data_IF_308200110282
#
_entry.id   IF_308200110282
#
_cell.length_a   1.000
_cell.length_b   1.000
_cell.length_c   1.000
_cell.angle_alpha   90.00
_cell.angle_beta   90.00
_cell.angle_gamma   90.00
#
_symmetry.space_group_name_H-M   'P 1'
#
loop_
_entity.id
_entity.type
_entity.pdbx_description
1 polymer ?
#
# COMPACT_ATOMS: atom_id res chain seq x y z
N UNK A 1 -38.05 61.88 -37.91
CA UNK A 1 -36.29 61.70 -37.76
C UNK A 1 -35.58 60.88 -37.30
N UNK A 2 -35.45 60.00 -38.36
CA UNK A 2 -34.81 58.70 -37.81
C UNK A 2 -33.25 58.93 -38.59
N UNK A 3 -32.86 58.10 -37.23
CA UNK A 3 -31.34 57.94 -37.32
C UNK A 3 -31.05 56.66 -37.40
N UNK A 4 -30.45 55.95 -38.27
CA UNK A 4 -30.09 54.86 -38.31
C UNK A 4 -28.57 54.74 -37.89
N UNK A 5 -28.65 53.12 -37.60
CA UNK A 5 -26.88 53.05 -36.52
C UNK A 5 -26.90 51.82 -37.54
N UNK A 6 -25.66 52.06 -37.86
CA UNK A 6 -24.83 50.65 -38.53
C UNK A 6 -24.18 49.88 -37.45
N UNK A 7 -24.26 48.38 -37.37
CA UNK A 7 -23.35 48.19 -36.72
C UNK A 7 -21.74 47.53 -36.92
N UNK A 8 -20.58 47.93 -35.89
CA UNK A 8 -19.64 47.65 -36.60
C UNK A 8 -19.34 46.21 -36.32
N UNK A 9 -18.75 45.56 -37.36
CA UNK A 9 -18.09 44.05 -38.14
C UNK A 9 -16.68 44.41 -36.82
N UNK A 10 -16.50 43.52 -35.68
CA UNK A 10 -15.16 43.20 -35.22
C UNK A 10 -15.16 42.16 -35.58
N UNK A 11 -13.55 41.94 -36.65
CA UNK A 11 -13.43 40.77 -37.15
C UNK A 11 -12.15 40.25 -36.00
N UNK A 12 -12.74 39.07 -35.35
CA UNK A 12 -11.77 38.64 -34.41
C UNK A 12 -10.81 37.58 -34.92
N UNK A 13 -9.57 37.67 -35.15
CA UNK A 13 -8.27 37.20 -35.57
C UNK A 13 -7.94 35.74 -34.65
N UNK A 14 -8.63 34.85 -34.57
CA UNK A 14 -8.10 33.85 -33.80
C UNK A 14 -6.63 33.02 -34.02
N UNK A 15 -5.96 33.43 -32.99
CA UNK A 15 -4.90 32.76 -33.11
C UNK A 15 -4.43 31.43 -32.21
N UNK A 16 -4.20 30.58 -33.01
CA UNK A 16 -4.49 28.80 -32.66
C UNK A 16 -2.96 29.10 -32.59
N UNK A 17 -2.71 28.81 -30.92
CA UNK A 17 -1.90 28.60 -30.32
C UNK A 17 -1.91 26.81 -30.14
N UNK A 18 -1.66 26.26 -31.33
CA UNK A 18 -1.34 24.57 -30.83
C UNK A 18 -0.45 24.26 -29.48
N UNK A 19 -0.94 24.17 -28.32
CA UNK A 19 -0.15 23.70 -27.64
C UNK A 19 0.47 22.40 -27.51
N UNK A 20 1.47 22.39 -28.22
CA UNK A 20 2.56 21.21 -27.88
C UNK A 20 2.37 20.65 -26.52
N UNK A 21 2.08 19.96 -25.54
CA UNK A 21 1.90 19.48 -24.57
C UNK A 21 3.29 17.93 -24.55
N UNK A 22 4.81 18.41 -24.80
CA UNK A 22 5.41 18.06 -24.07
C UNK A 22 5.83 17.38 -22.93
N UNK A 23 4.77 16.02 -23.01
CA UNK A 23 5.01 14.97 -21.81
C UNK A 23 6.52 14.41 -21.53
N UNK A 24 7.02 15.33 -20.78
CA UNK A 24 8.53 15.14 -20.46
C UNK A 24 8.10 13.35 -19.68
N UNK A 25 7.70 12.56 -20.12
CA UNK A 25 8.39 11.58 -19.51
C UNK A 25 9.69 11.13 -19.35
N UNK A 26 9.84 10.88 -18.05
CA UNK A 26 11.35 10.86 -17.63
C UNK A 26 11.96 9.28 -18.14
N UNK A 27 12.87 9.48 -18.88
CA UNK A 27 13.95 8.43 -19.58
C UNK A 27 13.50 7.93 -18.10
N UNK A 28 13.42 6.55 -17.71
CA UNK A 28 13.05 5.61 -16.69
C UNK A 28 14.24 4.66 -17.50
N UNK A 29 15.44 4.30 -17.07
CA UNK A 29 16.35 3.69 -17.42
C UNK A 29 16.16 2.41 -18.18
N UNK A 30 15.45 1.97 -19.72
CA UNK A 30 15.05 0.67 -19.34
C UNK A 30 16.28 -0.39 -19.28
N UNK A 31 15.75 -1.08 -18.38
CA UNK A 31 17.03 -2.47 -17.66
C UNK A 31 17.17 -2.83 -19.53
N UNK A 32 18.26 -3.85 -18.82
CA UNK A 32 18.43 -4.55 -20.08
C UNK A 32 17.52 -5.63 -20.12
N UNK A 33 16.47 -5.74 -20.98
CA UNK A 33 15.76 -7.13 -21.25
C UNK A 33 16.22 -8.54 -20.79
N UNK A 34 17.66 -8.50 -21.08
CA UNK A 34 18.59 -10.12 -20.85
C UNK A 34 18.81 -9.72 -19.32
N UNK A 35 18.38 -9.03 -18.38
CA UNK A 35 18.62 -8.96 -17.11
C UNK A 35 17.39 -8.64 -15.86
N UNK A 36 17.08 -9.79 -15.11
CA UNK A 36 15.98 -10.08 -14.39
C UNK A 36 16.21 -8.56 -13.36
N UNK A 37 14.51 -7.97 -13.18
CA UNK A 37 15.12 -6.96 -12.04
C UNK A 37 14.80 -7.16 -10.62
N UNK A 38 15.17 -6.96 -9.64
CA UNK A 38 14.95 -7.27 -8.31
C UNK A 38 14.43 -6.08 -8.47
N UNK A 39 13.34 -6.67 -6.63
CA UNK A 39 12.42 -5.74 -6.37
C UNK A 39 12.16 -6.02 -4.64
N UNK A 40 12.37 -5.30 -3.80
CA UNK A 40 12.54 -5.22 -2.51
C UNK A 40 11.09 -4.59 -2.35
N UNK A 41 10.13 -5.29 -1.52
CA UNK A 41 8.80 -4.92 -0.72
C UNK A 41 9.25 -5.54 0.49
N UNK A 42 8.66 -3.98 1.28
CA UNK A 42 8.22 -4.12 2.47
C UNK A 42 6.62 -3.97 2.89
N UNK A 43 6.22 -5.21 3.87
CA UNK A 43 4.68 -4.67 4.48
C UNK A 43 5.08 -4.54 5.63
N UNK A 44 4.45 -3.45 6.91
CA UNK A 44 4.69 -2.53 7.79
C UNK A 44 3.05 -2.52 8.12
N UNK A 45 2.61 -2.83 9.46
CA UNK A 45 1.18 -1.97 10.06
C UNK A 45 2.66 -0.97 10.95
N UNK A 46 2.03 0.33 11.09
CA UNK A 46 3.11 0.97 11.56
C UNK A 46 2.25 1.69 13.34
N UNK A 47 0.89 0.91 13.56
CA UNK A 47 0.51 1.26 14.74
C UNK A 47 -0.06 3.05 15.61
N UNK A 48 -0.61 3.35 13.78
CA UNK A 48 -0.61 4.77 13.82
C UNK A 48 0.23 5.53 14.05
N UNK A 49 1.21 5.64 13.78
CA UNK A 49 2.73 6.08 14.12
C UNK A 49 3.00 6.31 16.00
N UNK A 50 2.15 5.68 17.14
CA UNK A 50 2.25 5.96 18.13
C UNK A 50 3.59 5.35 18.82
N UNK A 51 4.43 4.80 18.18
CA UNK A 51 5.15 4.20 18.96
C UNK A 51 7.10 4.85 18.35
N UNK A 52 7.06 4.93 17.04
CA UNK A 52 8.12 5.67 16.82
C UNK A 52 7.66 6.62 15.41
N UNK A 53 9.10 7.60 15.14
CA UNK A 53 8.34 8.69 13.93
C UNK A 53 8.57 8.24 12.72
N UNK A 54 8.51 8.72 11.61
CA UNK A 54 8.62 7.95 10.41
C UNK A 54 9.82 8.39 9.97
N UNK A 55 10.84 9.55 10.67
CA UNK A 55 12.07 9.28 10.14
C UNK A 55 13.22 8.18 11.06
N UNK A 56 12.75 7.49 12.40
CA UNK A 56 12.83 6.76 13.20
C UNK A 56 12.78 5.01 12.98
N UNK A 57 11.74 5.01 11.83
CA UNK A 57 11.25 3.95 11.47
C UNK A 57 12.55 3.53 10.17
N UNK A 58 12.33 4.50 9.28
CA UNK A 58 13.29 4.91 8.01
C UNK A 58 14.87 4.31 8.27
N UNK A 59 15.13 4.68 9.58
CA UNK A 59 16.92 4.11 10.21
C UNK A 59 16.42 2.75 9.71
N UNK A 60 15.93 2.05 10.27
CA UNK A 60 16.01 0.62 10.13
C UNK A 60 15.76 0.04 8.91
N UNK A 61 14.42 0.49 7.88
CA UNK A 61 13.99 -0.17 7.28
C UNK A 61 15.10 0.16 5.94
N UNK A 62 15.99 1.80 6.05
CA UNK A 62 16.64 1.54 5.02
C UNK A 62 18.15 0.86 4.77
N UNK A 63 18.61 -0.50 5.35
CA UNK A 63 19.00 -0.95 5.47
C UNK A 63 18.77 -1.99 4.50
N UNK A 64 17.90 -2.71 4.62
CA UNK A 64 16.94 -3.13 3.12
C UNK A 64 16.84 -2.73 2.08
N UNK A 65 17.19 -1.80 1.83
CA UNK A 65 17.04 -0.58 0.75
C UNK A 65 15.87 -1.11 -0.23
N UNK A 66 14.25 -1.16 0.80
CA UNK A 66 13.22 -1.03 -0.33
C UNK A 66 12.95 -0.19 -1.56
N UNK A 67 12.34 -1.03 -2.79
CA UNK A 67 11.94 -0.49 -3.40
C UNK A 67 10.31 0.31 -3.65
N UNK A 68 9.79 -0.48 -2.90
CA UNK A 68 8.12 -0.75 -2.36
C UNK A 68 8.05 -0.51 -0.73
N UNK A 69 7.83 -0.11 -0.50
CA UNK A 69 6.50 -0.20 1.05
C UNK A 69 5.24 0.10 0.82
N UNK A 70 4.93 -0.63 1.27
CA UNK A 70 3.05 -1.10 1.82
C UNK A 70 3.04 -0.65 3.29
N UNK A 71 1.54 -0.06 3.56
CA UNK A 71 1.75 0.84 5.04
C UNK A 71 0.38 0.49 5.61
N UNK A 72 0.21 -0.28 6.59
CA UNK A 72 -1.72 -0.09 7.50
C UNK A 72 -1.03 0.78 8.69
N UNK A 73 -2.45 0.98 8.92
CA UNK A 73 -2.76 1.64 10.09
C UNK A 73 -1.66 3.21 10.33
N UNK A 74 -1.47 3.73 9.03
CA UNK A 74 -0.72 4.96 8.41
C UNK A 74 -1.49 6.02 9.33
N UNK A 75 -1.10 7.50 9.80
CA UNK A 75 -1.83 8.19 10.48
C UNK A 75 -1.58 9.30 9.52
N UNK A 76 -3.20 10.03 9.12
CA UNK A 76 -3.20 11.52 8.11
C UNK A 76 -2.77 12.27 9.35
N UNK A 77 -2.18 13.70 8.87
CA UNK A 77 -2.42 14.93 9.82
C UNK A 77 -3.64 15.29 9.98
N UNK A 78 -3.91 15.74 11.04
CA UNK A 78 -4.87 16.41 11.57
C UNK A 78 -5.59 17.59 11.33
N UNK A 79 -6.98 17.97 11.15
CA UNK A 79 -7.60 18.76 10.50
C UNK A 79 -6.52 19.84 10.99
N UNK A 80 -6.61 21.32 10.16
CA UNK A 80 -5.83 22.54 10.89
C UNK A 80 -4.54 22.46 11.40
N UNK A 81 -3.68 21.23 11.10
CA UNK A 81 -2.76 21.02 11.68
C UNK A 81 -1.20 21.35 9.93
N UNK A 82 -0.63 21.86 10.22
CA UNK A 82 0.69 22.71 9.67
C UNK A 82 1.92 21.58 9.43
N UNK A 83 1.79 20.32 9.19
CA UNK A 83 2.72 19.56 9.39
C UNK A 83 2.56 18.59 8.06
N UNK A 84 3.47 18.29 7.57
CA UNK A 84 4.15 17.19 6.29
C UNK A 84 3.25 15.84 6.80
N UNK A 85 2.66 15.20 5.31
CA UNK A 85 2.20 14.06 6.06
C UNK A 85 3.12 12.83 6.27
N UNK A 86 2.93 12.14 7.09
CA UNK A 86 3.42 10.82 8.08
C UNK A 86 3.80 10.52 6.66
N UNK A 87 3.12 9.40 6.22
CA UNK A 87 3.85 8.86 4.93
C UNK A 87 4.99 9.05 3.99
N UNK A 88 4.40 10.35 3.17
CA UNK A 88 5.94 11.14 2.87
C UNK A 88 7.20 11.60 3.98
N UNK A 89 7.05 11.95 4.80
CA UNK A 89 8.46 11.97 5.68
C UNK A 89 8.91 10.91 5.85
N UNK A 90 8.16 9.45 5.73
CA UNK A 90 9.02 8.46 5.69
C UNK A 90 9.52 8.03 4.49
N UNK A 91 8.72 8.99 3.44
CA UNK A 91 9.16 7.79 1.92
C UNK A 91 10.57 9.06 2.10
N UNK A 92 10.43 10.55 2.40
CA UNK A 92 11.95 11.42 2.05
C UNK A 92 13.18 10.58 2.61
N UNK A 93 12.44 9.97 4.18
CA UNK A 93 13.82 9.61 5.22
C UNK A 93 14.42 8.42 4.28
N UNK A 94 13.42 7.55 3.88
CA UNK A 94 14.18 6.40 2.86
C UNK A 94 14.29 6.80 1.50
N UNK A 95 14.34 7.70 0.76
CA UNK A 95 14.77 8.20 -0.34
C UNK A 95 14.19 7.73 -1.38
N UNK A 96 12.23 7.25 -1.27
CA UNK A 96 11.49 7.57 -2.11
C UNK A 96 10.93 8.66 -2.79
N UNK A 97 10.40 8.45 -3.61
CA UNK A 97 9.77 9.65 -4.21
C UNK A 97 8.26 10.10 -4.42
N UNK A 98 7.77 8.70 -4.77
CA UNK A 98 6.42 8.40 -4.53
C UNK A 98 5.49 7.74 -3.84
N UNK A 99 4.28 8.46 -3.62
CA UNK A 99 3.64 8.55 -1.99
C UNK A 99 2.49 8.66 -2.61
N UNK A 100 1.10 7.44 -2.27
CA UNK A 100 -0.36 7.09 -2.33
C UNK A 100 -0.49 6.98 -0.81
N UNK A 101 -1.91 8.16 -0.56
CA UNK A 101 -2.19 7.44 0.94
C UNK A 101 -3.58 7.50 0.70
N UNK A 102 -4.67 6.34 0.68
CA UNK A 102 -5.61 6.03 1.18
C UNK A 102 -6.66 7.22 1.83
N UNK A 103 -8.05 7.01 1.05
CA UNK A 103 -8.72 8.09 2.29
C UNK A 103 -9.86 7.75 3.06
N UNK A 104 -10.09 6.16 3.36
CA UNK A 104 -10.67 5.07 3.95
C UNK A 104 -9.85 4.91 5.23
N UNK A 105 -10.07 4.89 6.36
CA UNK A 105 -9.36 4.60 7.57
C UNK A 105 -10.47 3.63 8.31
N UNK A 106 -9.40 2.60 8.82
CA UNK A 106 -10.12 1.63 9.36
C UNK A 106 -10.59 1.57 10.95
N UNK A 107 -10.16 3.05 11.35
CA UNK A 107 -10.86 3.75 12.95
C UNK A 107 -11.48 5.23 12.48
N UNK A 108 -12.61 6.00 13.15
CA UNK A 108 -12.91 6.31 13.54
C UNK A 108 -11.91 7.39 13.61
N UNK A 109 -11.59 8.50 12.62
CA UNK A 109 -11.08 10.05 13.03
C UNK A 109 -10.40 10.49 14.08
N UNK A 110 -11.99 10.30 14.86
CA UNK A 110 -12.25 11.30 16.20
C UNK A 110 -11.57 9.94 17.40
N UNK A 111 -10.75 9.09 17.44
CA UNK A 111 -10.12 8.31 18.51
C UNK A 111 -8.56 9.00 18.91
N UNK A 112 -9.01 9.96 20.24
CA UNK A 112 -7.14 10.48 20.54
C UNK A 112 -6.50 9.01 20.88
N UNK A 113 -6.89 7.57 21.21
CA UNK A 113 -5.90 6.72 21.44
C UNK A 113 -5.62 5.94 20.12
N UNK A 114 -5.74 6.50 19.08
CA UNK A 114 -5.08 5.77 17.64
C UNK A 114 -4.02 7.00 16.78
N UNK A 115 -3.59 7.78 17.21
CA UNK A 115 -2.61 8.93 17.23
C UNK A 115 -1.39 8.82 17.55
N UNK A 116 -0.26 9.84 16.59
CA UNK A 116 0.52 9.98 17.31
C UNK A 116 1.00 10.91 18.56
N UNK A 117 1.77 10.56 19.27
CA UNK A 117 2.01 10.89 20.86
C UNK A 117 1.63 12.60 20.67
N UNK A 118 1.88 13.37 19.25
CA UNK A 118 2.32 14.68 18.99
C UNK A 118 0.65 15.44 19.20
N UNK A 119 -0.32 14.79 18.62
CA UNK A 119 -1.16 14.62 18.45
C UNK A 119 -1.22 15.75 17.00
N UNK A 120 -0.32 15.23 15.83
CA UNK A 120 -0.26 16.01 14.73
C UNK A 120 -1.47 15.31 13.96
N UNK A 121 -0.93 13.87 14.25
CA UNK A 121 -1.61 13.08 13.26
C UNK A 121 -2.39 12.16 13.97
N UNK A 122 -4.17 11.11 13.34
CA UNK A 122 -4.78 10.43 13.81
C UNK A 122 -4.83 9.47 12.81
N UNK A 123 -5.81 8.45 13.43
CA UNK A 123 -6.54 7.68 12.13
C UNK A 123 -5.67 6.26 11.45
N UNK A 124 -6.54 5.50 10.93
CA UNK A 124 -5.90 4.16 10.20
C UNK A 124 -5.60 3.87 8.93
N UNK A 125 -5.39 4.63 8.47
CA UNK A 125 -5.02 4.36 6.97
C UNK A 125 -4.17 3.58 6.25
N UNK A 126 -4.34 3.40 4.92
CA UNK A 126 -3.16 2.93 4.25
C UNK A 126 -2.42 3.09 3.23
N UNK A 127 -1.19 3.28 3.01
CA UNK A 127 -0.12 3.55 1.91
C UNK A 127 0.62 2.85 1.21
N UNK A 128 0.87 3.31 -0.22
CA UNK A 128 1.89 3.21 -0.73
C UNK A 128 3.13 3.85 -1.29
N UNK A 129 4.44 3.94 -1.21
CA UNK A 129 5.53 4.40 -1.29
C UNK A 129 6.46 3.63 -2.06
N UNK A 130 6.95 4.24 -3.13
CA UNK A 130 7.69 3.66 -4.40
C UNK A 130 8.80 4.53 -4.62
N UNK A 131 9.65 4.05 -5.01
CA UNK A 131 10.66 4.52 -5.74
C UNK A 131 10.36 4.38 -7.09
N UNK A 132 9.34 4.09 -7.97
CA UNK A 132 9.01 4.40 -9.48
C UNK A 132 7.46 5.24 -9.19
N UNK A 133 7.66 6.03 -10.39
CA UNK A 133 6.08 6.32 -10.21
C UNK A 133 4.79 5.65 -10.11
N UNK A 134 3.76 6.12 -8.94
CA UNK A 134 2.29 5.65 -8.81
C UNK A 134 2.04 6.21 -9.75
N UNK A 135 0.78 5.50 -10.56
CA UNK A 135 -0.91 5.50 -10.76
C UNK A 135 -1.30 6.82 -10.37
N UNK A 136 -2.42 7.30 -10.18
CA UNK A 136 -3.66 7.54 -9.18
C UNK A 136 -4.24 6.83 -8.62
N UNK A 137 -3.68 6.57 -7.13
CA UNK A 137 -4.29 5.71 -6.81
C UNK A 137 -5.97 5.72 -6.26
N UNK A 138 -5.97 4.30 -5.70
CA UNK A 138 -7.37 4.21 -5.41
C UNK A 138 -8.07 3.51 -4.21
N UNK A 139 -8.97 3.86 -3.03
CA UNK A 139 -9.35 3.07 -2.27
C UNK A 139 -10.15 2.14 -2.76
N UNK A 140 -9.84 0.87 -2.47
CA UNK A 140 -10.62 -0.35 -3.02
C UNK A 140 -11.62 -0.80 -1.82
N UNK A 141 -13.07 -0.71 -2.03
CA UNK A 141 -14.03 -1.15 -0.54
C UNK A 141 -14.42 -2.48 -0.87
N UNK A 142 -13.78 -3.19 0.00
CA UNK A 142 -14.21 -4.58 0.32
C UNK A 142 -15.53 -5.10 0.81
N UNK A 143 -16.20 -5.40 0.18
CA UNK A 143 -17.41 -5.78 1.10
C UNK A 143 -17.28 -7.24 2.08
N UNK A 144 -18.17 -7.33 2.93
CA UNK A 144 -18.33 -8.92 3.22
C UNK A 144 -18.30 -8.44 4.97
N UNK A 145 -18.43 -9.29 5.60
CA UNK A 145 -18.16 -9.32 6.90
C UNK A 145 -17.02 -8.91 7.83
N UNK A 146 -17.07 -8.61 8.98
CA UNK A 146 -15.95 -7.89 9.61
C UNK A 146 -16.18 -6.47 9.59
N UNK A 147 -14.72 -5.98 10.31
CA UNK A 147 -14.89 -4.34 10.45
C UNK A 147 -15.26 -3.35 9.05
N UNK A 148 -16.41 -2.97 9.11
CA UNK A 148 -16.99 -1.89 8.53
C UNK A 148 -16.16 -1.02 7.57
N UNK A 149 -14.58 -0.66 8.18
CA UNK A 149 -14.30 0.51 7.28
C UNK A 149 -12.36 -0.43 6.70
N UNK A 150 -12.82 -2.02 6.84
CA UNK A 150 -11.64 -2.62 6.20
C UNK A 150 -11.53 -2.20 4.70
N UNK A 151 -10.54 -2.27 4.49
CA UNK A 151 -10.00 -1.58 2.86
C UNK A 151 -8.79 -2.02 2.38
N UNK A 152 -8.28 -1.65 1.40
CA UNK A 152 -7.06 -1.95 0.93
C UNK A 152 -7.08 -0.36 0.12
N UNK A 153 -5.92 -0.06 -0.43
CA UNK A 153 -5.69 1.03 -1.23
C UNK A 153 -4.67 0.15 -2.55
N UNK A 154 -5.09 1.09 -3.96
CA UNK A 154 -4.37 -0.05 -4.95
C UNK A 154 -3.41 1.97 -5.48
N UNK A 155 -2.81 0.92 -6.28
CA UNK A 155 -2.18 2.25 -7.12
C UNK A 155 -1.13 0.84 -8.28
N UNK A 156 -0.97 1.53 -9.03
CA UNK A 156 0.04 0.79 -10.57
C UNK A 156 1.22 1.81 -10.36
N UNK A 157 2.34 1.11 -10.87
CA UNK A 157 3.55 1.03 -10.89
C UNK A 157 4.29 0.36 -12.32
N UNK A 158 5.26 1.20 -13.02
CA UNK A 158 6.01 0.67 -13.76
C UNK A 158 7.62 -0.16 -13.32
N UNK A 159 7.77 -1.12 -13.47
CA UNK A 159 9.56 -1.72 -13.08
C UNK A 159 9.55 -2.55 -14.01
N UNK A 160 10.99 -2.29 -14.29
CA UNK A 160 11.73 -3.00 -15.58
C UNK A 160 10.69 -3.49 -17.12
N UNK A 161 9.71 -2.45 -17.43
CA UNK A 161 8.80 -2.51 -17.83
C UNK A 161 7.47 -3.48 -18.11
N UNK A 162 7.42 -4.00 -16.79
CA UNK A 162 6.51 -4.31 -16.27
C UNK A 162 5.00 -3.79 -15.57
N UNK A 163 4.24 -3.90 -15.86
CA UNK A 163 3.36 -3.04 -15.15
C UNK A 163 2.57 -3.88 -13.88
N UNK A 164 2.90 -3.10 -12.69
CA UNK A 164 2.96 -3.71 -11.56
C UNK A 164 1.64 -2.85 -10.89
N UNK A 165 0.66 -3.78 -10.28
CA UNK A 165 -0.56 -3.46 -9.21
C UNK A 165 -0.28 -3.51 -7.91
N UNK A 166 -0.46 -2.48 -7.43
CA UNK A 166 0.69 -2.81 -5.79
C UNK A 166 -0.52 -2.54 -4.91
N UNK A 167 -1.29 -3.37 -3.85
CA UNK A 167 -2.10 -3.43 -2.94
C UNK A 167 -1.43 -3.15 -1.74
N UNK A 168 -1.94 -1.86 -0.81
CA UNK A 168 -1.33 -1.73 1.03
C UNK A 168 -2.98 -2.02 1.50
N UNK A 169 -2.52 -2.84 2.48
CA UNK A 169 -4.34 -3.24 3.07
C UNK A 169 -4.24 -3.56 4.65
N UNK A 170 -5.00 -3.17 5.04
CA UNK A 170 -5.61 -3.96 6.52
C UNK A 170 -7.34 -4.32 6.58
N UNK A 171 -6.80 -5.51 6.74
CA UNK A 171 -8.75 -6.52 6.99
C UNK A 171 -8.91 -7.02 8.30
N UNK A 172 -10.06 -7.56 8.46
CA UNK A 172 -10.47 -7.49 9.83
C UNK A 172 -10.06 -9.04 10.11
N UNK A 173 -9.77 -9.17 11.70
CA UNK A 173 -9.16 -10.67 12.12
C UNK A 173 -10.79 -11.30 12.43
N UNK A 174 -10.30 -12.71 12.30
CA UNK A 174 -10.43 -13.91 12.13
C UNK A 174 -9.79 -14.28 13.44
N UNK A 175 -8.87 -14.34 13.74
CA UNK A 175 -7.82 -14.80 15.06
C UNK A 175 -8.70 -14.38 15.98
N UNK A 176 -8.96 -13.30 16.25
CA UNK A 176 -9.53 -12.10 17.44
C UNK A 176 -10.75 -13.10 18.00
N UNK A 177 -11.22 -13.72 17.07
CA UNK A 177 -12.73 -14.09 17.47
C UNK A 177 -12.60 -15.87 17.58
N UNK A 178 -12.97 -16.16 18.74
CA UNK A 178 -12.61 -17.99 19.06
C UNK A 178 -13.49 -18.84 18.16
N UNK A 179 -13.97 -17.83 16.86
CA UNK A 179 -14.76 -18.53 15.91
C UNK A 179 -13.94 -18.21 14.75
N UNK A 180 -12.72 -19.03 14.80
CA UNK A 180 -12.31 -19.21 13.30
C UNK A 180 -13.41 -19.56 12.41
N UNK A 181 -13.65 -19.21 11.26
CA UNK A 181 -14.67 -19.78 10.64
C UNK A 181 -14.26 -21.38 10.02
N UNK A 182 -14.72 -22.27 10.46
CA UNK A 182 -14.48 -23.71 10.33
C UNK A 182 -14.99 -24.18 8.78
N UNK A 183 -16.01 -23.39 8.11
CA UNK A 183 -16.73 -23.61 6.78
C UNK A 183 -16.18 -22.83 5.64
N UNK A 184 -16.39 -23.51 4.47
CA UNK A 184 -16.48 -22.36 2.98
C UNK A 184 -17.75 -21.27 2.97
N UNK A 185 -18.22 -21.24 4.27
CA UNK A 185 -19.54 -20.15 4.51
C UNK A 185 -19.16 -18.92 4.91
N UNK A 186 -18.27 -19.61 5.94
CA UNK A 186 -17.08 -18.00 6.07
C UNK A 186 -16.36 -17.05 5.35
N UNK A 187 -15.33 -17.77 4.31
CA UNK A 187 -15.15 -17.58 3.36
C UNK A 187 -15.90 -16.40 2.35
N UNK A 188 -16.82 -17.28 1.86
CA UNK A 188 -18.02 -16.50 0.52
C UNK A 188 -18.06 -15.17 1.03
N UNK A 189 -18.61 -14.98 2.44
CA UNK A 189 -19.23 -13.98 2.75
C UNK A 189 -17.68 -13.09 3.28
N UNK A 190 -16.55 -12.78 3.67
CA UNK A 190 -15.45 -12.49 4.19
C UNK A 190 -15.05 -11.21 3.35
N UNK A 191 -14.44 -10.05 3.65
CA UNK A 191 -13.86 -9.39 3.11
C UNK A 191 -12.96 -9.44 2.19
N UNK A 192 -11.78 -10.82 3.02
CA UNK A 192 -10.49 -11.58 2.12
C UNK A 192 -10.89 -12.54 0.95
N UNK A 193 -12.47 -13.09 0.72
CA UNK A 193 -12.93 -13.43 -0.54
C UNK A 193 -13.23 -12.37 -1.51
N UNK A 194 -13.98 -10.95 -1.25
CA UNK A 194 -14.09 -9.77 -1.52
C UNK A 194 -12.91 -9.27 -2.25
N UNK A 195 -11.89 -8.87 -1.17
CA UNK A 195 -10.31 -8.57 -2.72
C UNK A 195 -9.92 -9.88 -3.17
N UNK A 196 -10.15 -11.10 -2.94
CA UNK A 196 -9.92 -11.93 -3.61
C UNK A 196 -9.99 -12.13 -5.32
N UNK A 197 -11.99 -11.55 -5.25
CA UNK A 197 -11.98 -11.39 -6.19
C UNK A 197 -11.67 -10.03 -7.19
N UNK A 198 -11.42 -8.97 -6.63
CA UNK A 198 -10.66 -7.72 -7.06
C UNK A 198 -9.29 -8.24 -7.50
N UNK A 199 -8.68 -8.86 -6.84
CA UNK A 199 -7.33 -9.45 -7.13
C UNK A 199 -7.25 -9.87 -8.80
N UNK A 200 -8.51 -11.50 -8.55
CA UNK A 200 -8.59 -11.92 -9.57
C UNK A 200 -8.23 -11.37 -10.59
N UNK A 201 -9.50 -10.31 -11.30
CA UNK A 201 -9.88 -9.32 -11.86
C UNK A 201 -8.60 -8.65 -12.42
N UNK A 202 -7.91 -8.02 -11.66
CA UNK A 202 -6.83 -7.48 -11.45
C UNK A 202 -5.46 -8.46 -12.47
N UNK A 203 -5.28 -9.65 -11.90
CA UNK A 203 -4.22 -10.25 -12.55
C UNK A 203 -4.40 -10.92 -14.18
N UNK A 204 -5.12 -10.34 -14.93
CA UNK A 204 -5.62 -10.84 -16.68
C UNK A 204 -4.84 -9.70 -16.97
N UNK A 205 -4.19 -8.36 -16.52
CA UNK A 205 -4.12 -7.38 -16.91
C UNK A 205 -2.38 -6.66 -16.88
N UNK A 206 -2.13 -6.98 -15.43
CA UNK A 206 -0.75 -7.05 -15.06
C UNK A 206 -0.23 -7.91 -13.56
N UNK A 207 0.61 -7.95 -13.54
CA UNK A 207 1.19 -8.70 -12.32
C UNK A 207 0.94 -7.54 -11.01
N UNK A 208 0.27 -8.78 -10.00
CA UNK A 208 -0.16 -7.98 -8.92
C UNK A 208 0.69 -8.13 -7.50
N UNK A 209 0.90 -7.32 -6.42
CA UNK A 209 1.81 -7.61 -4.95
C UNK A 209 0.64 -6.64 -3.86
N UNK A 210 0.73 -7.76 -3.15
CA UNK A 210 0.00 -7.68 -2.21
C UNK A 210 0.02 -7.65 -0.94
N UNK A 211 0.11 -6.64 0.51
CA UNK A 211 1.11 -6.59 1.14
C UNK A 211 -0.09 -5.67 2.39
N UNK A 212 0.22 -6.18 3.67
CA UNK A 212 -0.06 -5.28 4.65
C UNK A 212 -0.55 -6.29 6.24
N UNK A 213 -1.09 -5.34 6.60
CA UNK A 213 -2.21 -6.64 7.93
C UNK A 213 -3.03 -7.64 7.43
N UNK A 214 -3.24 -8.83 7.57
CA UNK A 214 -4.15 -9.66 6.78
C UNK A 214 -5.16 -9.94 7.83
N UNK A 215 -4.69 -9.89 9.25
CA UNK A 215 -5.64 -10.49 10.39
C UNK A 215 -5.79 -11.43 10.49
N UNK A 216 -5.29 -12.05 9.63
CA UNK A 216 -4.77 -13.84 9.57
C UNK A 216 -3.43 -14.51 9.19
N UNK A 217 -3.30 -15.58 10.06
CA UNK A 217 -2.39 -16.66 10.29
C UNK A 217 -2.06 -17.29 9.07
N UNK A 218 -0.62 -17.41 8.68
CA UNK A 218 -0.67 -17.86 7.68
C UNK A 218 -0.76 -19.50 7.29
N UNK A 219 -1.30 -20.28 8.10
CA UNK A 219 -2.28 -21.41 8.14
C UNK A 219 -3.65 -21.41 8.47
N UNK A 220 -4.40 -20.05 8.49
CA UNK A 220 -5.22 -20.19 8.58
C UNK A 220 -6.07 -19.74 7.57
N UNK A 221 -7.78 -20.49 7.60
CA UNK A 221 -8.62 -21.46 6.42
C UNK A 221 -8.86 -20.00 5.66
N UNK A 222 -8.82 -18.91 6.60
CA UNK A 222 -8.96 -17.65 5.25
C UNK A 222 -7.96 -17.61 4.86
N UNK A 223 -6.86 -17.53 4.91
CA UNK A 223 -5.64 -17.14 3.95
C UNK A 223 -5.09 -18.35 3.19
N UNK A 224 -5.48 -20.04 3.41
CA UNK A 224 -5.30 -20.87 2.97
C UNK A 224 -6.68 -20.50 1.52
N UNK A 225 -7.18 -20.31 1.91
CA UNK A 225 -8.46 -20.18 0.74
C UNK A 225 -8.27 -18.78 0.08
N UNK A 226 -7.92 -18.30 0.18
CA UNK A 226 -7.29 -16.72 -0.47
C UNK A 226 -6.11 -17.32 -1.73
N UNK A 227 -5.03 -17.76 -1.14
CA UNK A 227 -3.84 -18.81 -1.65
C UNK A 227 -4.40 -19.37 -3.14
N UNK A 228 -5.44 -20.19 -2.76
CA UNK A 228 -5.78 -21.09 -3.73
C UNK A 228 -6.88 -20.51 -4.58
N UNK A 229 -7.44 -19.93 -4.10
CA UNK A 229 -8.55 -19.15 -5.49
C UNK A 229 -7.55 -17.86 -6.51
N UNK A 230 -6.79 -17.19 -5.43
CA UNK A 230 -5.89 -16.23 -6.76
C UNK A 230 -4.92 -16.74 -6.99
N UNK A 231 -3.96 -18.24 -6.55
CA UNK A 231 -3.12 -18.84 -6.85
C UNK A 231 -2.07 -18.01 -6.94
N UNK A 232 -2.45 -16.75 -6.16
CA UNK A 232 -1.08 -16.13 -5.37
C UNK A 232 0.01 -16.81 -4.35
N UNK A 233 1.30 -16.28 -4.60
CA UNK A 233 1.52 -16.93 -3.71
C UNK A 233 2.14 -16.16 -2.34
N UNK A 234 2.76 -16.59 -1.06
CA UNK A 234 2.75 -15.85 -0.15
C UNK A 234 4.14 -16.07 0.08
N UNK A 235 5.04 -14.44 0.17
CA UNK A 235 6.16 -14.60 0.73
C UNK A 235 6.66 -15.06 1.79
N UNK A 236 6.00 -14.58 3.25
CA UNK A 236 6.10 -14.80 4.75
C UNK A 236 5.73 -15.98 4.83
N UNK A 237 7.55 -16.73 5.06
CA UNK A 237 7.09 -18.30 5.79
C UNK A 237 7.12 -18.60 6.71
N UNK A 238 7.13 -17.09 8.01
CA UNK A 238 6.99 -17.53 9.27
C UNK A 238 5.61 -17.52 9.29
N UNK A 239 5.05 -17.61 10.82
CA UNK A 239 3.66 -17.29 11.44
C UNK A 239 3.31 -15.90 11.82
N UNK A 240 2.52 -15.32 11.26
CA UNK A 240 2.32 -13.86 11.31
C UNK A 240 0.97 -13.98 10.65
N UNK A 241 0.71 -12.32 10.74
CA UNK A 241 -0.63 -12.14 10.01
C UNK A 241 -0.69 -10.92 9.29
N UNK A 242 0.62 -10.35 9.09
CA UNK A 242 1.50 -9.60 8.11
C UNK A 242 1.91 -10.37 7.29
N UNK A 243 1.23 -10.02 6.24
CA UNK A 243 1.88 -10.85 4.47
C UNK A 243 2.24 -9.81 3.68
N UNK A 244 3.05 -10.36 2.87
CA UNK A 244 3.11 -10.19 1.49
C UNK A 244 2.87 -11.38 0.17
N UNK A 245 1.67 -11.21 -0.85
CA UNK A 245 1.60 -12.01 -1.79
C UNK A 245 2.22 -11.50 -2.77
N UNK A 246 2.42 -12.14 -4.04
CA UNK A 246 3.02 -11.82 -5.10
C UNK A 246 1.67 -12.77 -6.33
N UNK A 247 1.93 -12.42 -7.32
CA UNK A 247 1.71 -13.11 -8.76
C UNK A 247 2.79 -14.07 -9.48
N UNK A 248 2.35 -14.48 -9.88
CA UNK A 248 3.22 -16.35 -10.63
C UNK A 248 3.11 -16.13 -11.97
N UNK A 249 1.97 -16.05 -12.46
CA UNK A 249 1.73 -15.72 -14.06
C UNK A 249 2.70 -15.30 -14.84
N UNK A 250 3.29 -14.47 -14.46
CA UNK A 250 4.62 -13.33 -15.07
C UNK A 250 5.83 -13.95 -14.83
N UNK A 251 5.94 -15.09 -13.59
CA UNK A 251 7.58 -15.55 -13.99
C UNK A 251 8.31 -14.47 -12.48
N UNK A 252 7.56 -13.97 -11.50
CA UNK A 252 7.64 -13.44 -10.43
C UNK A 252 8.69 -14.42 -9.99
N UNK A 253 9.80 -14.23 -9.02
CA UNK A 253 10.41 -15.77 -8.32
C UNK A 253 10.83 -14.59 -6.79
N UNK A 254 10.36 -15.57 -6.01
CA UNK A 254 11.11 -15.15 -4.90
C UNK A 254 12.39 -15.60 -4.46
N UNK A 255 13.20 -14.55 -3.83
CA UNK A 255 14.61 -14.74 -3.77
C UNK A 255 15.08 -14.92 -2.75
N UNK A 256 14.44 -13.97 -1.68
CA UNK A 256 14.37 -13.89 -0.03
C UNK A 256 13.57 -13.58 0.28
N UNK A 257 13.34 -13.63 1.35
CA UNK A 257 12.37 -13.06 2.78
C UNK A 257 12.42 -12.66 4.44
N UNK A 258 12.20 -12.30 5.14
CA UNK A 258 12.42 -11.82 5.87
C UNK A 258 11.22 -11.36 6.53
N UNK A 259 11.49 -11.68 8.52
CA UNK A 259 10.67 -10.12 9.65
C UNK A 259 11.53 -10.11 10.74
N UNK A 260 11.47 -9.17 10.51
CA UNK A 260 11.78 -7.96 11.94
C UNK A 260 11.08 -7.36 12.56
N UNK A 261 11.52 -7.15 14.06
CA UNK A 261 10.74 -5.88 15.03
C UNK A 261 11.59 -4.81 15.31
N UNK A 262 12.72 -4.77 14.69
CA UNK A 262 13.32 -3.98 14.61
C UNK A 262 14.58 -3.67 15.95
N UNK A 263 15.06 -2.58 16.21
CA UNK A 263 16.34 -2.84 16.86
C UNK A 263 17.02 -3.78 17.67
N UNK A 264 16.03 -4.44 18.84
CA UNK A 264 15.82 -5.65 19.71
C UNK A 264 15.05 -6.48 19.73
N UNK A 265 14.90 -6.82 18.53
CA UNK A 265 14.51 -7.90 18.00
C UNK A 265 13.64 -9.18 19.59
N UNK A 266 12.18 -8.79 19.21
CA UNK A 266 11.85 -9.07 20.65
C UNK A 266 10.12 -9.70 20.78
N UNK A 267 10.43 -10.12 21.59
CA UNK A 267 8.99 -11.34 21.44
C UNK A 267 7.62 -9.78 22.32
N UNK A 268 6.29 -10.20 21.64
CA UNK A 268 5.12 -9.54 21.73
C UNK A 268 5.27 -8.78 23.10
N UNK A 269 5.77 -9.48 24.12
CA UNK A 269 4.95 -9.55 25.68
C UNK A 269 5.56 -8.23 26.40
N UNK A 270 7.25 -8.03 25.54
CA UNK A 270 7.40 -6.54 26.20
C UNK A 270 8.13 -5.49 24.78
N UNK A 271 7.20 -5.13 24.07
CA UNK A 271 7.22 -4.61 22.50
C UNK A 271 7.46 -2.85 23.13
N UNK A 272 6.92 -2.62 24.58
CA UNK A 272 6.83 -1.05 24.60
C UNK A 272 8.13 -0.62 25.27
N UNK A 273 8.66 -1.44 26.37
CA UNK A 273 9.48 -1.67 27.07
C UNK A 273 11.22 -1.61 26.13
N UNK A 274 11.25 -2.12 25.31
CA UNK A 274 12.29 -2.66 24.34
C UNK A 274 12.30 -1.92 23.13
N UNK A 275 12.22 -0.77 23.08
CA UNK A 275 12.15 0.10 22.08
C UNK A 275 11.67 -0.37 20.14
N UNK A 276 10.89 -1.74 20.74
CA UNK A 276 9.86 -1.25 19.22
C UNK A 276 9.30 -0.50 18.51
N UNK A 277 9.50 -0.85 17.38
CA UNK A 277 8.82 0.58 16.46
C UNK A 277 7.75 0.52 16.28
N UNK A 278 6.89 -0.88 16.34
CA UNK A 278 5.30 -0.91 16.40
C UNK A 278 5.09 -2.19 16.53
N UNK A 279 3.88 -2.48 17.30
CA UNK A 279 3.15 -3.70 17.77
C UNK A 279 3.27 -5.24 16.71
N UNK A 280 3.55 -4.29 15.66
CA UNK A 280 3.87 -5.57 14.13
C UNK A 280 5.36 -5.54 14.27
N UNK A 281 5.62 -6.80 13.34
CA UNK A 281 6.98 -6.48 12.79
C UNK A 281 6.84 -6.01 11.62
N UNK A 282 7.76 -5.94 10.34
CA UNK A 282 7.60 -5.65 9.50
C UNK A 282 7.60 -7.11 8.76
N UNK A 283 7.09 -7.31 7.69
CA UNK A 283 7.63 -8.54 6.92
C UNK A 283 8.43 -7.73 5.48
N UNK A 284 9.70 -8.45 4.55
CA UNK A 284 9.81 -8.19 3.81
C UNK A 284 10.24 -9.44 2.64
N UNK A 285 10.21 -8.62 1.07
CA UNK A 285 10.99 -10.13 0.40
C UNK A 285 11.24 -9.08 -1.01
N UNK A 286 12.42 -10.22 -1.27
CA UNK A 286 13.07 -9.80 -2.81
C UNK A 286 12.68 -10.64 -3.86
N UNK A 287 11.79 -9.76 -4.62
CA UNK A 287 11.59 -10.81 -5.91
C UNK A 287 12.50 -10.25 -7.01
N UNK A 288 12.49 -11.61 -7.94
CA UNK A 288 13.01 -11.23 -9.38
C UNK A 288 11.84 -11.10 -10.19
N UNK A 289 11.80 -10.28 -10.72
CA UNK A 289 11.09 -10.05 -12.39
C UNK A 289 11.96 -10.13 -13.76
N UNK A 290 11.26 -11.55 -14.32
CA UNK A 290 12.03 -11.77 -15.45
C UNK A 290 11.48 -10.84 -16.85
N UNK A 291 11.47 -10.39 -18.03
CA UNK A 291 11.52 -10.09 -18.71
C UNK A 291 11.03 -10.34 -19.82
#
# INVERSE_FOLDING_TARGET
>A
MNKTNLPKTILLAGLLISGFSFSLFANSAKGDPSNPTKLRVIAYNVACGQWATPERIAQELKVLKPDIVLLSEVPKVNRGKKVKDWSQRLADALGLDHVHVGTVSSAGHKSPKWGDPTGNYGGKFKSIISRTPLSEGMDISVEGSGWKRASAVRAETEIGGRKLALYSLHLPGFAHHNKAPTSSVAWEGSKHKALADHINAEKESCDVIVGGDFNEWTEGLVMQSMLKETKMKNSTKEKSIDHILYSTKNKMKLLQTGRDWGPKNQNKDNVKSNGCLSDHPWVWCELEISH
#
